data_IF_447501722123
#
_entry.id   IF_447501722123
#
_cell.length_a   1.000
_cell.length_b   1.000
_cell.length_c   1.000
_cell.angle_alpha   90.00
_cell.angle_beta   90.00
_cell.angle_gamma   90.00
#
_symmetry.space_group_name_H-M   'P 1'
#
loop_
_entity.id
_entity.type
_entity.pdbx_description
1 polymer ?
#
# COMPACT_ATOMS: atom_id res chain seq x y z
N UNK A 1 10.92 16.97 6.60
CA UNK A 1 10.60 16.01 6.91
C UNK A 1 11.78 14.79 7.20
N UNK A 2 11.40 14.17 8.05
CA UNK A 2 13.34 12.85 8.16
C UNK A 2 12.63 11.78 8.78
N UNK A 3 13.27 10.85 7.62
CA UNK A 3 13.02 9.56 8.10
C UNK A 3 13.90 8.74 9.02
N UNK A 4 13.04 8.59 10.28
CA UNK A 4 13.92 7.96 11.08
C UNK A 4 14.39 6.20 11.28
N UNK A 5 12.80 5.75 10.30
CA UNK A 5 12.86 4.25 10.41
C UNK A 5 12.23 4.04 8.96
N UNK A 6 12.75 3.05 8.47
CA UNK A 6 12.60 2.14 7.14
C UNK A 6 12.77 0.77 6.53
N UNK A 7 11.87 -0.10 7.74
CA UNK A 7 12.15 -1.10 7.30
C UNK A 7 11.10 -2.19 6.47
N UNK A 8 11.19 -2.98 5.48
CA UNK A 8 10.14 -3.13 4.59
C UNK A 8 11.20 -4.69 4.28
N UNK A 9 9.92 -5.63 4.19
CA UNK A 9 10.34 -6.89 3.28
C UNK A 9 9.70 -6.96 2.41
N UNK A 10 9.72 -7.55 1.06
CA UNK A 10 9.26 -7.97 -0.13
C UNK A 10 9.57 -9.62 -0.22
N UNK A 11 7.99 -9.89 -0.29
CA UNK A 11 7.83 -11.18 -1.14
C UNK A 11 8.09 -11.99 -2.15
N UNK A 12 8.77 -12.50 -2.61
CA UNK A 12 8.94 -12.96 -4.26
C UNK A 12 8.80 -14.38 -4.10
N UNK A 13 7.72 -15.14 -5.25
CA UNK A 13 7.80 -15.96 -5.64
C UNK A 13 8.52 -16.65 -6.51
N UNK A 14 9.23 -18.19 -6.32
CA UNK A 14 10.71 -18.13 -6.91
C UNK A 14 10.95 -18.33 -7.93
N UNK A 15 9.99 -19.23 -8.80
CA UNK A 15 9.33 -19.43 -10.07
C UNK A 15 9.67 -18.64 -11.17
N UNK A 16 8.23 -17.62 -10.57
CA UNK A 16 7.77 -16.37 -11.53
C UNK A 16 8.74 -15.08 -11.43
N UNK A 17 9.38 -15.22 -10.16
CA UNK A 17 10.10 -14.03 -9.75
C UNK A 17 8.98 -12.69 -9.67
N UNK A 18 7.53 -13.36 -9.68
CA UNK A 18 6.09 -11.77 -8.96
C UNK A 18 6.33 -11.78 -7.57
N UNK A 19 5.95 -10.64 -7.64
CA UNK A 19 5.45 -10.07 -5.88
C UNK A 19 4.46 -10.39 -5.97
N UNK A 20 4.95 -11.13 -4.42
CA UNK A 20 3.50 -11.70 -3.66
C UNK A 20 2.85 -10.81 -2.28
N UNK A 21 3.46 -10.04 -1.80
CA UNK A 21 3.48 -9.77 -0.42
C UNK A 21 4.32 -8.21 -0.49
N UNK A 22 4.09 -7.26 0.42
CA UNK A 22 5.26 -5.94 0.95
C UNK A 22 4.88 -5.74 2.39
N UNK A 23 5.91 -5.72 3.08
CA UNK A 23 5.44 -5.29 4.22
C UNK A 23 6.08 -4.14 4.78
N UNK A 24 6.03 -3.09 5.24
CA UNK A 24 6.59 -1.46 5.32
C UNK A 24 6.35 -1.57 6.98
N UNK A 25 7.54 -0.82 7.51
CA UNK A 25 7.41 -0.41 9.33
C UNK A 25 7.99 1.03 8.95
N UNK A 26 7.39 2.10 8.80
CA UNK A 26 8.02 3.44 9.15
C UNK A 26 7.63 4.74 9.75
N UNK A 27 9.05 5.00 10.12
CA UNK A 27 8.68 6.04 11.13
C UNK A 27 9.23 7.66 10.40
N UNK A 28 8.39 8.34 10.29
CA UNK A 28 9.18 9.87 10.07
C UNK A 28 8.69 10.73 11.31
N UNK A 29 9.07 11.63 10.69
CA UNK A 29 9.21 13.49 11.77
C UNK A 29 8.87 14.68 10.62
N UNK A 30 7.58 15.18 11.09
CA UNK A 30 7.59 16.34 10.25
C UNK A 30 8.03 17.30 11.13
N UNK A 31 8.53 18.61 10.88
CA UNK A 31 8.33 20.00 11.52
C UNK A 31 8.42 21.20 10.86
N UNK A 32 7.12 22.01 11.26
CA UNK A 32 6.27 23.36 10.87
C UNK A 32 6.59 23.93 11.70
N UNK A 33 5.92 24.47 12.63
CA UNK A 33 5.48 25.07 13.96
C UNK A 33 5.83 24.13 14.80
N UNK A 34 5.65 22.89 15.36
CA UNK A 34 5.38 21.92 15.90
C UNK A 34 5.96 20.55 15.27
N UNK A 35 7.02 19.54 16.24
CA UNK A 35 7.43 18.57 15.50
C UNK A 35 6.10 17.60 15.73
N UNK A 36 6.29 16.66 15.06
CA UNK A 36 4.93 15.66 14.97
C UNK A 36 5.84 14.25 14.32
N UNK A 37 5.39 13.03 15.20
CA UNK A 37 6.15 11.93 14.64
C UNK A 37 5.16 11.55 14.48
N UNK A 38 5.29 10.51 13.48
CA UNK A 38 4.19 9.61 12.66
C UNK A 38 4.59 8.19 12.40
N UNK A 39 3.69 6.78 12.97
CA UNK A 39 4.64 5.51 12.88
C UNK A 39 3.48 5.05 11.87
N UNK A 40 3.94 4.88 10.63
CA UNK A 40 2.98 3.81 9.65
C UNK A 40 3.27 2.47 9.41
N UNK A 41 2.51 1.31 9.58
CA UNK A 41 2.43 0.09 8.92
C UNK A 41 1.59 0.18 7.62
N UNK A 42 2.44 -0.61 6.72
CA UNK A 42 1.88 -0.71 5.63
C UNK A 42 2.03 -2.25 4.73
N UNK A 43 0.51 -3.17 5.24
CA UNK A 43 1.02 -4.66 4.65
C UNK A 43 0.42 -4.73 3.29
N UNK A 44 0.84 -5.34 1.97
CA UNK A 44 0.23 -5.26 1.06
C UNK A 44 0.22 -6.49 0.23
N UNK A 45 -0.79 -7.15 -0.43
CA UNK A 45 -0.52 -8.46 -1.20
C UNK A 45 -1.30 -8.30 -2.01
N UNK A 46 -0.01 -8.91 -3.48
CA UNK A 46 -0.06 -9.04 -4.71
C UNK A 46 -0.63 -10.08 -5.24
N UNK A 47 -1.35 -10.02 -6.02
CA UNK A 47 -2.27 -11.44 -6.74
C UNK A 47 -2.98 -11.10 -8.31
N UNK A 48 -3.51 -11.91 -8.96
CA UNK A 48 -3.66 -11.44 -10.42
C UNK A 48 -3.01 -10.91 -11.52
N UNK A 49 -2.07 -11.16 -11.17
CA UNK A 49 -0.50 -10.51 -12.22
C UNK A 49 -1.20 -10.77 -13.55
N UNK A 50 -1.21 -10.12 -14.54
CA UNK A 50 -2.01 -10.59 -16.28
C UNK A 50 -2.92 -11.08 -16.14
N UNK A 51 -3.85 -10.74 -15.34
CA UNK A 51 -4.94 -11.00 -15.21
C UNK A 51 -5.74 -10.16 -16.05
N UNK A 52 -6.34 -9.95 -17.09
CA UNK A 52 -7.78 -9.40 -17.76
C UNK A 52 -9.15 -9.12 -16.89
N UNK A 53 -9.00 -8.61 -16.17
CA UNK A 53 -10.48 -8.20 -15.64
C UNK A 53 -11.43 -7.63 -15.61
N UNK A 54 -12.93 -7.34 -16.89
CA UNK A 54 -13.27 -6.01 -16.65
C UNK A 54 -13.67 -5.38 -15.38
N UNK A 55 -13.69 -4.21 -15.18
CA UNK A 55 -14.08 -3.05 -14.07
C UNK A 55 -15.49 -2.47 -14.34
N UNK A 56 -16.22 -3.24 -13.72
CA UNK A 56 -17.49 -2.92 -13.59
C UNK A 56 -17.67 -1.95 -12.05
N UNK A 57 -18.71 -0.83 -12.48
CA UNK A 57 -19.20 -0.24 -11.45
C UNK A 57 -19.98 -0.85 -11.16
N UNK A 58 -20.16 -1.24 -9.56
CA UNK A 58 -21.26 -1.60 -8.74
C UNK A 58 -22.37 -0.90 -8.87
N UNK A 59 -23.64 -1.43 -9.26
CA UNK A 59 -24.86 -0.79 -9.42
C UNK A 59 -25.49 0.45 -8.51
N UNK A 60 -25.11 -0.60 -7.02
CA UNK A 60 -25.27 0.93 -6.15
C UNK A 60 -24.50 1.75 -5.91
N UNK A 61 -23.41 1.88 -6.43
CA UNK A 61 -22.98 3.22 -6.72
C UNK A 61 -23.49 4.21 -8.01
N UNK A 62 -24.18 3.38 -8.43
CA UNK A 62 -24.88 4.25 -9.81
C UNK A 62 -26.30 4.76 -9.58
N UNK A 63 -27.08 3.89 -8.33
CA UNK A 63 -27.97 4.26 -7.42
C UNK A 63 -28.10 5.37 -6.94
N UNK A 64 -26.81 5.65 -6.02
CA UNK A 64 -27.04 6.71 -5.52
C UNK A 64 -27.06 8.23 -6.46
N UNK A 65 -28.51 8.19 -7.31
CA UNK A 65 -28.85 9.48 -7.36
C UNK A 65 -28.98 10.67 -6.12
N UNK A 66 -28.39 12.07 -6.48
CA UNK A 66 -29.31 13.03 -5.54
C UNK A 66 -30.12 13.55 -5.66
#
# INVERSE_FOLDING_TARGET
>A
MEFNHLKYQYTIEKDTYYPTGIDMDMRFSYTEEVTMESNQKITGTFSKINEVTEITIPQEALDVKP
#
